data_IF_435780060917
#
_entry.id   IF_435780060917
#
_cell.length_a   1.000
_cell.length_b   1.000
_cell.length_c   1.000
_cell.angle_alpha   90.00
_cell.angle_beta   90.00
_cell.angle_gamma   90.00
#
_symmetry.space_group_name_H-M   'P 1'
#
loop_
_entity.id
_entity.type
_entity.pdbx_description
1 polymer ?
#
# COMPACT_ATOMS: atom_id res chain seq x y z
N UNK A 1 -11.08 2.42 0.25
CA UNK A 1 -10.08 2.77 1.59
C UNK A 1 -8.96 3.20 1.07
N UNK A 2 -8.15 2.01 0.70
CA UNK A 2 -6.76 2.01 0.41
C UNK A 2 -6.51 3.39 -0.32
N UNK A 3 -6.98 3.75 -1.33
CA UNK A 3 -6.86 4.69 -2.47
C UNK A 3 -6.86 6.26 -1.37
N UNK A 4 -8.21 6.01 -0.72
CA UNK A 4 -8.20 7.49 0.45
C UNK A 4 -6.88 7.59 0.82
N UNK A 5 -6.95 6.39 1.64
CA UNK A 5 -5.32 6.54 2.09
C UNK A 5 -4.41 7.17 1.70
N UNK A 6 -3.68 6.00 0.01
CA UNK A 6 -2.68 6.88 -0.87
C UNK A 6 -3.22 8.60 -0.63
N UNK A 7 -4.00 9.02 -1.15
CA UNK A 7 -4.51 10.23 -1.29
C UNK A 7 -4.24 11.34 -0.84
N UNK A 8 -4.05 10.88 0.96
CA UNK A 8 -3.91 12.25 1.82
C UNK A 8 -5.04 12.50 2.34
N UNK A 9 -6.46 11.68 1.85
CA UNK A 9 -7.86 12.77 1.87
C UNK A 9 -8.52 12.46 3.23
N UNK A 10 -9.26 13.92 3.51
CA UNK A 10 -9.83 13.56 4.42
C UNK A 10 -11.16 12.49 4.35
N UNK A 11 -11.47 11.62 5.80
CA UNK A 11 -11.98 10.06 5.55
C UNK A 11 -13.35 10.51 6.94
N UNK A 12 -14.09 10.96 5.59
CA UNK A 12 -15.53 11.48 6.25
C UNK A 12 -16.74 10.31 5.78
N UNK A 13 -16.89 9.54 6.71
CA UNK A 13 -17.73 8.47 6.71
C UNK A 13 -19.22 8.98 6.79
N UNK A 14 -19.98 8.23 5.73
CA UNK A 14 -21.35 8.76 5.69
C UNK A 14 -22.05 7.08 4.79
N UNK A 15 -22.02 6.22 6.37
CA UNK A 15 -22.88 5.24 6.48
C UNK A 15 -23.73 5.05 7.72
N UNK A 16 -24.78 4.21 7.95
CA UNK A 16 -25.27 4.17 8.93
C UNK A 16 -24.27 3.29 9.86
N UNK A 17 -24.18 3.70 10.97
CA UNK A 17 -22.94 2.84 12.03
C UNK A 17 -24.01 1.97 12.87
N UNK A 18 -25.03 1.96 13.12
CA UNK A 18 -26.19 1.49 13.64
C UNK A 18 -26.04 -0.37 12.85
N UNK A 19 -26.09 0.06 11.88
CA UNK A 19 -25.95 -1.41 10.91
C UNK A 19 -25.40 -1.91 9.90
N UNK A 20 -24.22 -1.00 10.09
CA UNK A 20 -22.71 -1.07 9.41
C UNK A 20 -22.25 -2.57 9.85
N UNK A 21 -21.72 -3.34 8.53
CA UNK A 21 -21.13 -4.98 8.59
C UNK A 21 -20.26 -4.88 9.02
N UNK A 22 -20.02 -5.95 10.30
CA UNK A 22 -18.91 -6.33 10.83
C UNK A 22 -17.21 -6.06 9.80
N UNK A 23 -17.48 -6.47 8.81
CA UNK A 23 -16.47 -6.53 7.72
C UNK A 23 -15.84 -4.99 7.24
N UNK A 24 -17.09 -4.55 6.86
CA UNK A 24 -16.87 -3.20 6.15
C UNK A 24 -16.62 -2.12 7.69
N UNK A 25 -17.03 -2.29 8.61
CA UNK A 25 -15.89 -1.85 10.05
C UNK A 25 -14.87 -2.16 9.89
N UNK A 26 -14.39 -3.58 10.40
CA UNK A 26 -13.51 -3.86 10.41
C UNK A 26 -12.14 -2.94 9.60
N UNK A 27 -12.44 -2.71 8.02
CA UNK A 27 -11.74 -2.49 6.87
C UNK A 27 -11.40 -0.85 7.29
N UNK A 28 -12.80 0.26 7.95
CA UNK A 28 -12.70 1.85 8.12
C UNK A 28 -12.36 1.75 9.55
N UNK A 29 -11.78 0.44 10.46
CA UNK A 29 -11.17 0.93 11.74
C UNK A 29 -9.31 0.21 11.10
N UNK A 30 -8.92 0.08 9.97
CA UNK A 30 -8.06 -1.07 10.18
C UNK A 30 -6.75 0.09 10.65
N UNK A 31 -5.79 -0.16 11.57
CA UNK A 31 -5.10 0.60 12.17
C UNK A 31 -3.72 0.88 11.06
N UNK A 32 -3.60 0.50 10.42
CA UNK A 32 -2.67 0.74 9.53
C UNK A 32 -2.82 1.38 8.59
N UNK A 33 -4.52 1.37 7.57
CA UNK A 33 -4.45 2.45 6.78
C UNK A 33 -4.82 3.35 7.46
N UNK A 34 -5.70 3.52 8.26
CA UNK A 34 -5.48 5.00 9.59
C UNK A 34 -4.38 5.43 9.50
N UNK A 35 -3.16 4.75 9.95
CA UNK A 35 -1.41 5.43 10.41
C UNK A 35 -1.17 5.69 8.86
N UNK A 36 -1.88 5.36 7.79
CA UNK A 36 -0.77 5.57 6.34
C UNK A 36 -1.85 6.97 5.77
N UNK A 37 -3.07 7.01 6.27
CA UNK A 37 -3.47 8.20 6.00
C UNK A 37 -3.61 9.08 6.31
N UNK A 38 -3.32 9.02 8.06
CA UNK A 38 -2.94 10.08 8.81
C UNK A 38 -1.09 10.74 9.27
N UNK A 39 -0.37 9.98 8.15
CA UNK A 39 0.56 10.24 8.55
C UNK A 39 1.49 11.47 8.22
N UNK A 40 1.90 12.08 9.33
CA UNK A 40 2.45 13.80 9.62
C UNK A 40 2.88 14.28 8.79
N UNK A 41 3.59 13.61 7.42
CA UNK A 41 4.32 13.65 6.28
C UNK A 41 3.10 15.09 5.33
N UNK A 42 1.97 14.10 5.63
CA UNK A 42 0.95 14.96 4.59
C UNK A 42 1.12 15.08 3.06
N UNK A 43 1.83 14.32 2.49
CA UNK A 43 2.12 14.25 1.44
C UNK A 43 0.98 13.33 0.50
N UNK A 44 0.72 13.44 -0.13
CA UNK A 44 -0.13 12.96 -1.12
C UNK A 44 0.52 11.97 -2.08
N UNK A 45 0.04 10.63 -2.14
CA UNK A 45 0.71 9.58 -2.82
C UNK A 45 0.46 9.92 -4.11
N UNK A 46 1.41 9.92 -5.47
CA UNK A 46 1.40 9.78 -6.40
C UNK A 46 1.15 8.44 -7.31
N UNK A 47 0.69 8.81 -8.78
CA UNK A 47 0.68 7.25 -9.30
C UNK A 47 1.95 7.49 -10.57
N UNK A 48 2.77 6.40 -10.33
CA UNK A 48 4.21 6.38 -10.43
C UNK A 48 4.35 5.59 -11.35
N UNK A 49 3.30 4.24 -12.08
CA UNK A 49 3.65 3.85 -13.23
C UNK A 49 1.59 3.36 -13.45
N UNK A 50 1.72 2.93 -14.67
CA UNK A 50 0.39 2.48 -15.58
C UNK A 50 1.26 1.28 -16.81
N UNK A 51 0.38 0.71 -16.57
CA UNK A 51 0.81 -0.46 -17.38
C UNK A 51 -0.90 -1.36 -17.92
N UNK A 52 -1.22 -1.12 -19.05
CA UNK A 52 -2.30 -1.99 -19.75
C UNK A 52 -3.81 -1.47 -18.08
N UNK A 53 -4.10 -2.58 -17.96
CA UNK A 53 -5.06 -2.01 -16.43
C UNK A 53 -4.50 -2.53 -15.03
N UNK A 54 -3.03 -2.22 -14.99
CA UNK A 54 -2.58 -2.23 -13.73
C UNK A 54 -1.84 -0.48 -13.40
N UNK A 55 -2.01 -0.12 -12.23
CA UNK A 55 -1.86 1.23 -11.71
C UNK A 55 -1.21 1.38 -10.31
N UNK A 56 0.17 1.32 -10.33
CA UNK A 56 0.72 1.54 -9.32
C UNK A 56 0.90 2.94 -8.57
N UNK A 57 0.68 2.60 -7.50
CA UNK A 57 1.14 4.17 -6.28
C UNK A 57 1.90 4.31 -5.55
N UNK A 58 2.53 5.62 -5.02
CA UNK A 58 3.33 5.21 -3.81
C UNK A 58 3.07 6.68 -3.59
N UNK A 59 3.05 6.16 -2.10
CA UNK A 59 3.12 7.32 -0.88
C UNK A 59 4.40 7.31 0.30
N UNK A 60 5.46 8.57 -0.25
CA UNK A 60 6.37 8.59 1.15
C UNK A 60 5.50 8.83 2.90
N UNK A 61 6.01 8.21 3.75
CA UNK A 61 5.97 8.19 5.01
C UNK A 61 7.03 9.52 5.44
N UNK A 62 6.62 9.63 6.91
CA UNK A 62 7.29 10.37 7.49
C UNK A 62 8.42 9.55 8.27
N UNK A 63 7.53 8.35 8.73
CA UNK A 63 8.41 7.54 9.89
C UNK A 63 9.49 6.75 9.20
N UNK A 64 11.04 7.34 9.25
CA UNK A 64 12.47 6.66 8.90
C UNK A 64 12.45 6.29 7.53
N UNK A 65 11.76 7.31 6.30
CA UNK A 65 11.82 7.44 5.02
C UNK A 65 10.92 5.95 4.49
N UNK A 66 9.74 5.29 5.27
CA UNK A 66 8.80 4.72 5.07
C UNK A 66 8.31 4.79 3.77
N UNK A 67 7.21 3.73 3.19
CA UNK A 67 6.49 3.83 1.59
C UNK A 67 5.63 2.98 2.04
N UNK A 68 4.44 3.96 1.33
CA UNK A 68 3.04 2.93 1.50
C UNK A 68 2.94 2.77 -0.33
N UNK A 69 2.95 1.21 -0.67
CA UNK A 69 2.77 1.00 -2.08
C UNK A 69 1.22 0.42 -2.44
N UNK A 70 0.98 1.01 -3.19
CA UNK A 70 -0.57 0.28 -3.87
C UNK A 70 -0.47 0.14 -5.47
N UNK A 71 -0.75 -1.80 -5.89
CA UNK A 71 -1.27 -2.03 -7.37
C UNK A 71 -2.68 -2.45 -6.92
N UNK A 72 -3.35 -1.47 -8.32
CA UNK A 72 -4.58 -1.93 -8.60
C UNK A 72 -4.73 -2.46 -9.78
N UNK A 73 -5.78 -3.07 -9.85
CA UNK A 73 -5.83 -3.58 -10.96
C UNK A 73 -7.77 -3.15 -11.33
N UNK A 74 -7.51 -2.73 -12.51
CA UNK A 74 -8.96 -1.45 -13.01
C UNK A 74 -9.66 -2.93 -13.97
N UNK A 75 -8.72 -3.82 -14.28
CA UNK A 75 -10.07 -4.47 -15.17
C UNK A 75 -11.11 -4.52 -14.09
N UNK A 76 -11.95 -4.66 -14.92
CA UNK A 76 -13.57 -5.03 -14.39
C UNK A 76 -14.25 -6.91 -14.46
N UNK A 77 -13.75 -7.61 -14.70
CA UNK A 77 -13.87 -8.63 -15.47
C UNK A 77 -12.85 -9.75 -15.42
N UNK A 78 -12.96 -10.98 -14.88
CA UNK A 78 -11.69 -12.28 -15.18
C UNK A 78 -11.66 -12.44 -13.84
N UNK A 79 -10.37 -13.37 -13.88
CA UNK A 79 -9.48 -14.04 -12.50
C UNK A 79 -8.19 -12.83 -11.80
N UNK A 80 -7.85 -13.26 -11.05
CA UNK A 80 -6.92 -12.62 -10.29
C UNK A 80 -5.77 -12.78 -11.61
N UNK A 81 -4.93 -11.38 -11.53
CA UNK A 81 -4.11 -11.08 -12.44
C UNK A 81 -2.80 -10.85 -11.58
N UNK A 82 -1.13 -11.56 -12.04
CA UNK A 82 -0.44 -11.35 -11.04
C UNK A 82 0.07 -10.52 -11.66
N UNK A 83 1.30 -9.80 -11.09
CA UNK A 83 2.20 -8.69 -11.81
C UNK A 83 3.83 -9.00 -10.64
N UNK A 84 4.65 -9.15 -11.74
CA UNK A 84 5.81 -9.70 -10.84
C UNK A 84 6.68 -7.95 -10.85
N UNK A 85 7.11 -7.09 -9.93
CA UNK A 85 7.60 -5.86 -9.54
C UNK A 85 8.93 -6.16 -8.64
N UNK A 86 9.69 -5.32 -9.11
CA UNK A 86 10.93 -5.09 -7.58
C UNK A 86 10.42 -3.88 -7.09
N UNK A 87 10.92 -3.84 -5.75
CA UNK A 87 11.17 -2.46 -5.35
C UNK A 87 11.46 -1.50 -6.04
N UNK A 88 12.69 -1.25 -6.79
CA UNK A 88 13.24 -0.43 -7.12
C UNK A 88 12.24 0.47 -8.24
N UNK A 89 11.75 -0.66 -8.74
CA UNK A 89 10.65 0.13 -10.05
C UNK A 89 9.01 0.84 -8.86
N UNK A 90 9.25 0.73 -7.72
CA UNK A 90 8.12 1.36 -6.93
C UNK A 90 9.12 2.89 -6.75
N UNK A 91 10.09 2.93 -6.94
CA UNK A 91 11.05 4.23 -6.73
C UNK A 91 11.09 4.63 -5.41
N UNK A 92 11.30 3.46 -4.61
CA UNK A 92 12.00 3.76 -3.08
C UNK A 92 13.11 3.78 -3.03
N UNK A 93 13.58 4.99 -2.25
CA UNK A 93 15.41 4.88 -1.88
C UNK A 93 15.47 5.55 -0.60
N UNK A 94 16.82 5.56 -0.31
CA UNK A 94 17.31 5.49 1.20
C UNK A 94 17.29 4.42 1.69
N UNK A 95 17.37 3.06 1.61
CA UNK A 95 17.41 1.95 2.05
C UNK A 95 17.93 0.48 0.99
N UNK A 96 18.93 0.18 1.40
CA UNK A 96 18.99 -1.38 0.32
C UNK A 96 18.28 -2.81 0.69
N UNK A 97 17.26 -2.53 1.97
CA UNK A 97 16.41 -3.69 1.39
C UNK A 97 15.26 -2.66 2.94
N UNK A 98 14.12 -3.44 2.85
CA UNK A 98 12.49 -2.79 3.07
C UNK A 98 11.69 -4.37 4.09
N UNK A 99 11.34 -3.92 5.47
CA UNK A 99 10.32 -4.56 5.63
C UNK A 99 9.10 -4.61 5.10
N UNK A 100 8.44 -5.47 4.28
CA UNK A 100 7.34 -5.28 3.51
C UNK A 100 6.26 -6.10 4.31
N UNK A 101 5.11 -4.90 4.88
CA UNK A 101 4.22 -5.72 5.45
C UNK A 101 2.71 -5.25 4.50
N UNK A 102 1.67 -6.36 4.44
CA UNK A 102 0.30 -6.15 4.15
C UNK A 102 -0.51 -5.32 4.71
N UNK A 103 -1.09 -4.53 3.97
CA UNK A 103 -1.99 -3.37 5.21
C UNK A 103 -3.25 -3.89 5.25
N UNK A 104 -3.53 -4.65 4.66
CA UNK A 104 -4.77 -5.07 4.70
C UNK A 104 -5.07 -6.04 5.64
N UNK A 105 -4.19 -7.16 6.08
CA UNK A 105 -3.91 -7.96 7.06
C UNK A 105 -3.09 -7.94 8.20
N UNK A 106 -1.67 -7.47 8.10
CA UNK A 106 -0.96 -6.98 8.59
C UNK A 106 0.19 -8.05 8.78
N UNK A 107 -0.23 -9.04 7.06
CA UNK A 107 0.90 -10.06 7.24
C UNK A 107 2.34 -9.57 6.88
N UNK A 108 3.64 -9.98 7.43
CA UNK A 108 4.84 -9.25 7.34
C UNK A 108 5.43 -10.53 6.00
N UNK A 109 5.86 -9.84 5.35
CA UNK A 109 6.82 -10.70 4.11
C UNK A 109 7.76 -10.99 4.11
N UNK A 110 8.44 -9.94 5.30
CA UNK A 110 10.06 -10.45 5.77
C UNK A 110 10.51 -9.11 5.15
N UNK A 111 12.14 -9.21 5.05
CA UNK A 111 12.97 -8.45 4.46
C UNK A 111 13.01 -8.81 3.27
N UNK A 112 13.00 -7.43 2.32
CA UNK A 112 12.99 -7.21 0.54
C UNK A 112 14.19 -6.59 0.52
N UNK A 113 15.51 -7.03 -0.69
CA UNK A 113 16.22 -5.92 -1.14
C UNK A 113 15.39 -5.22 -2.13
N UNK A 114 16.19 -4.20 -2.51
CA UNK A 114 15.11 -3.19 -4.07
C UNK A 114 15.68 -3.94 -4.97
N UNK A 115 16.37 -4.81 -5.45
CA UNK A 115 16.26 -5.24 -6.44
C UNK A 115 15.47 -6.78 -6.63
N UNK A 116 14.89 -6.95 -5.60
CA UNK A 116 14.06 -8.33 -5.39
C UNK A 116 12.79 -8.16 -6.14
N UNK A 117 12.52 -9.11 -7.10
CA UNK A 117 11.03 -8.88 -7.53
C UNK A 117 10.05 -10.01 -7.16
N UNK A 118 8.47 -9.47 -6.48
CA UNK A 118 7.84 -9.97 -6.15
C UNK A 118 6.66 -10.25 -7.22
N UNK A 119 5.81 -11.51 -6.63
CA UNK A 119 4.84 -11.44 -7.57
C UNK A 119 3.37 -10.92 -6.69
N UNK A 120 2.84 -9.84 -7.32
CA UNK A 120 1.40 -9.58 -6.59
C UNK A 120 0.08 -10.14 -7.39
N UNK A 121 -0.31 -10.68 -6.92
CA UNK A 121 -2.29 -10.79 -7.21
C UNK A 121 -2.67 -10.60 -6.99
N UNK A 122 -3.59 -9.70 -7.95
CA UNK A 122 -4.76 -8.57 -7.31
C UNK A 122 -5.90 -9.12 -8.22
N UNK A 123 -7.13 -9.05 -7.40
CA UNK A 123 -8.00 -9.11 -7.67
C UNK A 123 -8.99 -8.43 -9.19
N UNK A 124 -9.73 -8.46 -10.23
CA UNK A 124 -10.71 -7.18 -10.48
C UNK A 124 -10.89 -5.99 -9.83
N UNK A 125 -10.78 -5.05 -10.26
CA UNK A 125 -11.10 -4.11 -9.10
C UNK A 125 -10.78 -3.67 -8.00
N UNK A 126 -9.81 -4.57 -7.50
CA UNK A 126 -8.87 -4.84 -6.54
C UNK A 126 -7.55 -3.98 -6.56
N UNK A 127 -7.12 -3.77 -5.20
CA UNK A 127 -6.13 -2.89 -4.87
C UNK A 127 -5.55 -4.03 -4.21
N UNK A 128 -4.10 -4.39 -3.92
CA UNK A 128 -3.41 -4.86 -3.10
C UNK A 128 -1.94 -4.01 -2.65
N UNK A 129 -1.65 -3.33 -1.45
CA UNK A 129 -1.25 -2.52 -0.55
C UNK A 129 -0.38 -2.77 0.06
N UNK A 130 0.78 -2.82 0.43
CA UNK A 130 2.13 -2.84 1.05
C UNK A 130 2.48 -1.73 2.01
N UNK A 131 3.31 -1.79 3.07
CA UNK A 131 4.40 -0.90 3.71
C UNK A 131 5.35 -1.43 3.94
N UNK A 132 6.07 -0.46 3.83
CA UNK A 132 7.92 -0.97 3.20
C UNK A 132 8.51 -0.13 4.77
N UNK A 133 9.06 -0.71 5.53
CA UNK A 133 9.72 0.52 6.79
C UNK A 133 11.13 -0.04 6.10
N UNK A 134 12.23 1.05 6.46
CA UNK A 134 13.24 0.42 5.72
C UNK A 134 14.13 -0.34 7.26
N UNK A 135 14.78 -1.35 6.66
CA UNK A 135 15.42 -1.69 7.70
C UNK A 135 16.73 -1.19 7.89
N UNK A 136 17.38 -0.86 9.07
CA UNK A 136 18.53 -0.15 9.76
C UNK A 136 19.25 -0.57 9.87
N UNK A 137 20.49 -0.59 8.65
CA UNK A 137 21.50 -1.23 8.91
C UNK A 137 22.32 -0.07 10.54
N UNK A 138 22.54 -1.06 11.23
CA UNK A 138 23.31 -0.26 12.37
C UNK A 138 25.09 0.00 11.75
N UNK A 139 25.39 1.10 11.10
CA UNK A 139 26.52 1.08 11.15
C UNK A 139 27.03 1.47 12.71
N UNK A 140 27.88 0.47 12.98
CA UNK A 140 28.78 0.80 14.36
C UNK A 140 30.35 1.19 13.95
#
# INVERSE_FOLDING_TARGET
MGMWAMMASPLFMSVDLETIRPSSKGLLLNKMLLEINQDPLGVQGQRIWKFRKFEIWQRPLHKAHSYAIAVINSDNEGVPRTIKLSLSEFGVTGSPAFNVTDVFDGTSHGVAHVNDSFIYEVNPTGIYMVRLDPVMSWKR
#
